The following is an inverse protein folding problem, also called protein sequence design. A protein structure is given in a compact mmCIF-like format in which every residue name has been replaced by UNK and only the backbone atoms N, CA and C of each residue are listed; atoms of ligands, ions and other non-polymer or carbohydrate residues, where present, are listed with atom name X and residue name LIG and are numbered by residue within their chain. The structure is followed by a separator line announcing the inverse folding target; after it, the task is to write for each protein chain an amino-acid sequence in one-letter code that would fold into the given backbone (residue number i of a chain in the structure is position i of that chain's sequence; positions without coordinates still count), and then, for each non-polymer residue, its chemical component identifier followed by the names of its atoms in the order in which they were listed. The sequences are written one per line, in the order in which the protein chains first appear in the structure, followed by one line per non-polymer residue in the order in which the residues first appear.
data_IF_387312659372
#
_entry.id   IF_387312659372
#
_cell.length_a   1.000
_cell.length_b   1.000
_cell.length_c   1.000
_cell.angle_alpha   90.00
_cell.angle_beta   90.00
_cell.angle_gamma   90.00
#
_symmetry.space_group_name_H-M   'P 1'
#
loop_
_entity.id
_entity.type
_entity.pdbx_description
1 polymer ?
#
# COMPACT_ATOMS: atom_id res chain seq x y z
N UNK A 1 24.47 -1.07 -2.07
CA UNK A 1 23.64 -2.29 -2.12
C UNK A 1 22.92 -2.61 -1.47
N UNK A 2 21.79 -2.53 -0.37
CA UNK A 2 20.87 -2.94 0.50
C UNK A 2 20.96 -4.37 0.53
N UNK A 3 21.66 -5.34 1.06
CA UNK A 3 21.48 -6.83 1.25
C UNK A 3 19.87 -7.42 1.37
N UNK A 4 19.36 -8.09 1.22
CA UNK A 4 17.90 -8.31 1.22
C UNK A 4 17.87 -9.62 1.88
N UNK A 5 17.22 -9.51 3.00
CA UNK A 5 17.53 -10.87 3.97
C UNK A 5 16.55 -11.94 3.14
N UNK A 6 17.00 -13.04 2.95
CA UNK A 6 16.38 -13.85 2.02
C UNK A 6 15.46 -14.68 3.14
N UNK A 7 15.83 -14.50 4.30
CA UNK A 7 15.09 -14.97 5.22
C UNK A 7 13.49 -14.61 5.51
N UNK A 8 13.63 -13.09 5.75
CA UNK A 8 12.51 -11.94 6.16
C UNK A 8 12.25 -11.95 5.01
N UNK A 9 12.38 -12.31 3.34
CA UNK A 9 11.45 -11.97 2.23
C UNK A 9 10.56 -13.12 2.69
N UNK A 10 11.24 -14.18 2.58
CA UNK A 10 10.84 -15.42 2.48
C UNK A 10 9.71 -15.79 3.91
N UNK A 11 9.59 -15.06 4.67
CA UNK A 11 8.77 -14.64 5.51
C UNK A 11 7.42 -14.43 5.40
N UNK A 12 7.92 -13.01 4.58
CA UNK A 12 7.08 -11.87 3.84
C UNK A 12 6.29 -12.47 2.82
N UNK A 13 6.87 -13.01 1.79
CA UNK A 13 6.49 -14.04 0.99
C UNK A 13 5.68 -14.87 0.92
N UNK A 14 5.71 -15.42 1.85
CA UNK A 14 4.24 -16.45 2.44
C UNK A 14 2.90 -16.32 2.68
N UNK A 15 3.41 -14.39 3.08
CA UNK A 15 1.90 -13.79 3.08
C UNK A 15 1.81 -12.84 2.07
N UNK A 16 2.32 -13.01 0.94
CA UNK A 16 2.16 -12.46 0.08
C UNK A 16 1.17 -13.43 -1.49
N UNK A 17 1.43 -14.48 -0.82
CA UNK A 17 0.63 -16.12 -1.36
C UNK A 17 -0.87 -16.10 -0.75
N UNK A 18 -0.85 -15.25 0.20
CA UNK A 18 -2.79 -15.48 0.94
C UNK A 18 -3.66 -14.54 -0.08
N UNK A 19 -2.82 -13.31 -0.08
CA UNK A 19 -3.32 -12.26 -1.21
C UNK A 19 -3.69 -12.91 -2.73
N UNK A 20 -3.51 -14.29 -2.90
CA UNK A 20 -3.47 -14.18 -4.67
C UNK A 20 -4.28 -15.36 -4.39
N UNK A 21 -5.16 -15.47 -3.65
CA UNK A 21 -6.02 -16.93 -3.11
C UNK A 21 -7.49 -16.52 -3.68
N UNK A 22 -7.72 -15.39 -4.36
CA UNK A 22 -8.71 -15.15 -4.84
C UNK A 22 -8.58 -14.62 -6.50
N UNK A 23 -8.61 -15.88 -7.29
CA UNK A 23 -9.09 -14.77 -8.94
C UNK A 23 -10.31 -14.20 -8.97
N UNK A 24 -10.22 -12.86 -9.93
CA UNK A 24 -10.61 -12.19 -9.77
C UNK A 24 -10.89 -10.95 -8.92
N UNK A 25 -10.65 -11.37 -7.96
CA UNK A 25 -10.92 -9.84 -6.31
C UNK A 25 -9.50 -9.24 -6.92
N UNK A 26 -8.97 -7.39 -6.42
CA UNK A 26 -8.54 -7.08 -6.74
C UNK A 26 -8.30 -6.15 -5.23
N UNK A 27 -8.93 -6.71 -4.41
CA UNK A 27 -9.12 -6.08 -3.20
C UNK A 27 -7.57 -6.67 -2.21
N UNK A 28 -7.14 -5.46 -1.25
CA UNK A 28 -5.86 -5.58 -0.65
C UNK A 28 -6.09 -6.51 0.41
N UNK A 29 -5.40 -6.77 1.39
CA UNK A 29 -5.42 -7.51 2.67
C UNK A 29 -3.83 -7.38 3.23
N UNK A 30 -3.83 -6.79 4.36
CA UNK A 30 -2.86 -6.27 4.76
C UNK A 30 -2.55 -6.68 6.50
N UNK A 31 -3.93 -6.95 6.82
CA UNK A 31 -3.65 -7.45 8.26
C UNK A 31 -2.94 -8.09 9.09
N UNK A 32 -2.68 -9.24 8.02
CA UNK A 32 -1.79 -10.50 8.57
C UNK A 32 -0.03 -9.91 8.44
N UNK A 33 0.44 -8.59 7.58
CA UNK A 33 1.44 -7.94 7.60
C UNK A 33 1.96 -8.09 8.53
N UNK A 34 1.77 -6.74 9.81
CA UNK A 34 2.09 -6.14 10.57
C UNK A 34 2.27 -7.34 11.74
N UNK A 35 1.69 -8.52 12.04
CA UNK A 35 2.04 -9.28 12.68
C UNK A 35 2.77 -10.52 12.59
N UNK A 36 3.28 -10.83 11.36
CA UNK A 36 4.50 -11.50 10.50
C UNK A 36 5.97 -10.78 11.25
N UNK A 37 5.60 -9.39 10.36
CA UNK A 37 6.94 -8.79 10.59
C UNK A 37 6.91 -8.88 12.44
N UNK A 38 6.18 -8.73 13.48
CA UNK A 38 6.33 -9.17 14.75
C UNK A 38 6.83 -10.25 14.95
N UNK A 39 6.29 -11.24 14.40
CA UNK A 39 7.36 -13.04 14.69
C UNK A 39 8.06 -13.13 14.59
N UNK A 40 8.53 -12.71 12.87
CA UNK A 40 9.74 -12.82 12.13
C UNK A 40 10.96 -12.04 13.22
N UNK A 41 10.87 -10.19 14.04
CA UNK A 41 11.59 -9.95 14.88
C UNK A 41 11.85 -10.46 16.33
N UNK A 42 10.81 -11.32 16.64
CA UNK A 42 10.55 -11.72 17.98
C UNK A 42 11.32 -13.13 18.13
N UNK A 43 10.90 -14.18 17.01
CA UNK A 43 12.28 -15.08 16.62
C UNK A 43 13.57 -14.47 16.62
N UNK A 44 13.54 -13.48 15.69
CA UNK A 44 15.33 -13.47 15.44
C UNK A 44 16.01 -13.06 16.52
N UNK A 45 15.25 -11.87 17.79
CA UNK A 45 15.68 -11.65 18.96
C UNK A 45 15.89 -12.80 20.03
N UNK A 46 15.04 -14.09 19.93
CA UNK A 46 15.02 -15.13 20.55
C UNK A 46 16.26 -15.98 20.61
N UNK A 47 16.67 -15.92 18.92
CA UNK A 47 17.71 -16.91 18.49
C UNK A 47 19.07 -16.20 18.81
N UNK A 48 19.06 -15.11 19.25
CA UNK A 48 20.55 -14.03 19.45
C UNK A 48 20.96 -13.81 21.22
N UNK A 49 19.64 -14.57 22.16
CA UNK A 49 19.89 -14.47 23.26
C UNK A 49 19.58 -13.16 24.11
N UNK A 50 18.32 -12.32 23.85
CA UNK A 50 18.11 -11.04 23.82
C UNK A 50 19.05 -9.78 23.29
N UNK A 51 20.17 -10.01 22.09
CA UNK A 51 20.71 -8.99 21.67
C UNK A 51 20.05 -8.09 21.24
N UNK A 52 20.02 -6.52 21.29
CA UNK A 52 19.39 -5.82 20.07
C UNK A 52 19.76 -6.42 18.83
N UNK A 53 18.92 -6.04 17.19
CA UNK A 53 19.21 -6.01 16.40
C UNK A 53 19.97 -4.81 16.28
N UNK A 54 21.17 -5.55 15.29
CA UNK A 54 22.08 -4.21 14.64
C UNK A 54 21.06 -3.18 13.70
N UNK A 55 21.61 -2.52 13.56
CA UNK A 55 21.29 -1.57 12.53
C UNK A 55 20.84 -1.91 10.95
N UNK A 56 21.94 -2.18 10.66
CA UNK A 56 21.85 -3.13 9.32
C UNK A 56 20.58 -4.32 9.38
N UNK A 57 20.53 -5.06 9.77
CA UNK A 57 19.22 -6.27 10.13
C UNK A 57 18.39 -5.34 10.40
N UNK A 58 17.71 -4.35 10.79
CA UNK A 58 17.02 -3.51 11.32
C UNK A 58 16.86 -3.02 9.60
N UNK A 59 17.56 -2.22 8.65
CA UNK A 59 17.52 -1.67 7.64
C UNK A 59 17.06 -2.93 6.53
N UNK A 60 17.63 -4.15 6.62
CA UNK A 60 17.66 -4.97 5.50
C UNK A 60 15.87 -5.68 5.83
N UNK A 61 15.30 -5.86 7.64
CA UNK A 61 14.38 -6.11 7.18
C UNK A 61 12.97 -5.24 6.73
N UNK A 62 13.40 -3.45 6.73
CA UNK A 62 12.60 -3.02 6.46
C UNK A 62 12.82 -3.18 5.35
N UNK A 63 13.54 -3.27 4.14
CA UNK A 63 13.86 -3.03 2.67
C UNK A 63 13.04 -4.76 2.37
N UNK A 64 13.07 -5.39 3.14
CA UNK A 64 11.91 -6.93 2.64
C UNK A 64 10.95 -6.33 2.91
N UNK A 65 10.46 -5.66 3.78
CA UNK A 65 9.22 -5.35 4.50
C UNK A 65 8.71 -4.46 3.05
N UNK A 66 9.52 -3.28 2.70
CA UNK A 66 8.94 -2.75 1.64
C UNK A 66 8.57 -3.33 0.61
N UNK A 67 9.61 -3.78 0.09
CA UNK A 67 9.38 -4.78 -1.33
C UNK A 67 8.17 -5.54 -1.14
N UNK A 68 8.08 -6.70 -0.05
CA UNK A 68 6.90 -7.33 0.30
C UNK A 68 5.57 -6.81 -0.19
N UNK A 69 5.19 -5.27 0.17
CA UNK A 69 4.02 -4.59 0.30
C UNK A 69 3.99 -3.88 -1.67
N UNK A 70 5.19 -3.47 -1.94
CA UNK A 70 4.92 -3.07 -3.10
C UNK A 70 4.97 -3.98 -4.10
N UNK A 71 5.38 -5.09 -4.00
CA UNK A 71 5.56 -6.16 -5.43
C UNK A 71 3.88 -6.48 -5.43
N UNK A 72 3.10 -7.30 -4.86
CA UNK A 72 1.16 -7.34 -4.61
C UNK A 72 0.78 -5.98 -4.95
N UNK A 73 0.81 -5.09 -4.70
CA UNK A 73 0.76 -3.98 -4.72
C UNK A 73 0.21 -3.48 -6.54
N UNK A 74 1.29 -3.57 -6.92
CA UNK A 74 1.89 -3.04 -8.41
C UNK A 74 1.42 -4.67 -9.09
N UNK A 75 1.61 -5.45 -9.05
CA UNK A 75 1.07 -6.60 -9.27
C UNK A 75 -0.90 -6.91 -9.52
N UNK A 76 -1.18 -6.21 -9.10
CA UNK A 76 -2.97 -6.66 -8.63
C UNK A 76 -3.31 -5.62 -9.71
N UNK A 77 -2.75 -4.62 -9.57
CA UNK A 77 -3.40 -3.15 -10.12
C UNK A 77 -2.91 -2.91 -11.53
N UNK A 78 -1.56 -3.72 -12.22
CA UNK A 78 -1.72 -4.17 -13.26
C UNK A 78 -2.65 -5.25 -13.95
N UNK A 79 -2.86 -6.36 -13.09
CA UNK A 79 -3.76 -7.28 -13.28
C UNK A 79 -5.04 -6.71 -13.27
N UNK A 80 -5.58 -5.76 -12.79
CA UNK A 80 -6.87 -4.76 -12.62
C UNK A 80 -7.01 -3.64 -13.69
N UNK A 81 -5.81 -2.93 -14.31
CA UNK A 81 -5.32 -2.66 -15.29
C UNK A 81 -5.68 -2.91 -16.65
N UNK A 82 -4.87 -4.48 -17.11
CA UNK A 82 -5.59 -5.05 -17.90
C UNK A 82 -6.67 -5.83 -18.10
N UNK A 83 -7.17 -6.25 -17.11
CA UNK A 83 -8.60 -6.78 -16.81
C UNK A 83 -9.61 -5.58 -17.46
N UNK A 84 -9.89 -4.71 -17.10
CA UNK A 84 -10.74 -3.61 -16.71
C UNK A 84 -10.14 -2.83 -18.03
N UNK A 85 -9.26 -2.94 -19.09
CA UNK A 85 -8.89 -2.30 -20.35
C UNK A 85 -8.79 -0.25 -19.42
N UNK A 86 -7.96 -0.70 -18.82
CA UNK A 86 -8.00 0.73 -18.04
C UNK A 86 -6.68 1.70 -19.13
N UNK A 87 -6.66 3.15 -18.95
CA UNK A 87 -6.23 3.88 -19.71
C UNK A 87 -4.76 4.76 -18.88
N UNK A 88 -5.14 4.63 -17.94
CA UNK A 88 -4.32 4.97 -17.03
C UNK A 88 -4.58 4.82 -15.58
N UNK A 89 -3.38 4.41 -14.72
CA UNK A 89 -2.98 4.21 -13.09
C UNK A 89 -3.03 5.41 -12.39
N UNK A 90 -3.55 5.79 -11.46
CA UNK A 90 -3.85 6.80 -10.35
C UNK A 90 -3.29 5.92 -9.15
N UNK A 91 -2.38 6.48 -8.37
CA UNK A 91 -2.14 5.78 -6.94
C UNK A 91 -2.45 6.91 -5.98
N UNK A 92 -3.25 7.09 -4.37
CA UNK A 92 -3.32 7.85 -4.11
C UNK A 92 -3.62 7.68 -2.36
N UNK A 93 -3.31 8.37 -2.07
CA UNK A 93 -3.61 7.75 0.14
C UNK A 93 -1.49 7.96 0.63
N UNK A 94 -1.92 7.86 1.69
CA UNK A 94 -0.53 8.07 2.76
C UNK A 94 0.57 6.93 1.88
N UNK A 95 0.71 5.85 1.33
CA UNK A 95 1.17 4.94 1.42
C UNK A 95 1.93 5.70 -0.52
N UNK A 96 1.18 6.47 -1.11
CA UNK A 96 1.75 7.28 -2.62
C UNK A 96 2.76 7.85 -2.06
N UNK A 97 2.97 8.41 -0.75
CA UNK A 97 3.87 9.12 -0.54
C UNK A 97 5.46 8.67 -0.49
N UNK A 98 5.17 6.95 -0.68
CA UNK A 98 6.33 6.35 -0.64
C UNK A 98 7.52 6.59 -1.83
N UNK A 99 8.60 6.73 -1.90
CA UNK A 99 9.42 6.93 -3.19
C UNK A 99 9.90 5.79 -4.06
N UNK A 100 10.04 4.68 -3.22
CA UNK A 100 10.14 3.39 -3.62
C UNK A 100 8.96 2.71 -4.56
N UNK A 101 7.88 2.91 -4.13
CA UNK A 101 6.40 2.73 -4.78
C UNK A 101 6.31 3.39 -5.43
N UNK A 102 6.59 4.81 -5.91
CA UNK A 102 7.03 5.69 -7.16
C UNK A 102 7.51 5.29 -8.28
N UNK A 103 8.70 5.14 -7.65
CA UNK A 103 9.98 4.46 -9.28
C UNK A 103 9.30 3.05 -9.14
N UNK A 104 8.97 2.28 -8.79
CA UNK A 104 8.30 0.88 -9.55
C UNK A 104 7.33 1.41 -10.01
N UNK A 105 6.07 1.97 -9.34
CA UNK A 105 5.35 2.14 -10.17
C UNK A 105 5.41 3.02 -11.32
N UNK A 106 6.32 3.63 -11.87
CA UNK A 106 6.53 4.57 -13.00
C UNK A 106 7.21 3.72 -13.92
N UNK A 107 8.30 2.90 -13.15
CA UNK A 107 8.71 1.87 -14.24
C UNK A 107 7.96 1.15 -14.78
N UNK A 108 6.84 -0.18 -13.71
CA UNK A 108 5.63 -0.67 -14.72
C UNK A 108 4.85 0.18 -15.66
N UNK A 109 4.50 1.47 -15.32
CA UNK A 109 3.43 1.90 -16.14
C UNK A 109 3.99 2.40 -17.53
N UNK A 110 5.11 2.30 -17.65
CA UNK A 110 6.77 2.39 -18.94
C UNK A 110 6.66 0.93 -19.26
N UNK A 111 6.41 0.07 -18.69
CA UNK A 111 6.35 -1.17 -19.15
C UNK A 111 5.22 -2.19 -19.84
N UNK A 112 4.15 -1.29 -19.63
CA UNK A 112 3.00 -1.72 -19.64
C UNK A 112 1.95 -0.60 -20.50
N UNK A 113 2.92 0.07 -20.80
CA UNK A 113 2.33 1.26 -21.91
C UNK A 113 1.18 2.46 -21.29
N UNK A 114 0.99 2.60 -19.98
CA UNK A 114 -0.20 3.16 -19.17
C UNK A 114 0.71 4.26 -18.58
N UNK A 115 0.12 5.47 -18.34
CA UNK A 115 0.20 6.64 -17.36
C UNK A 115 0.05 6.35 -16.40
N UNK A 116 0.63 6.58 -15.34
CA UNK A 116 0.46 6.97 -14.39
C UNK A 116 1.08 7.65 -13.40
N UNK A 117 -0.05 7.85 -12.25
CA UNK A 117 -0.23 9.45 -11.83
C UNK A 117 -0.59 9.00 -10.07
N UNK A 118 0.50 10.29 -9.55
CA UNK A 118 0.43 10.31 -7.67
C UNK A 118 0.40 12.13 -7.60
N UNK A 119 -0.31 12.10 -6.70
CA UNK A 119 -0.87 13.61 -6.10
C UNK A 119 0.30 14.20 -5.38
N UNK A 120 0.36 15.10 -5.47
CA UNK A 120 1.61 15.95 -4.63
C UNK A 120 1.88 15.25 -3.04
N UNK A 121 3.20 15.12 -2.84
CA UNK A 121 3.12 14.88 -1.56
C UNK A 121 2.39 15.40 -0.23
N UNK A 122 1.97 17.02 -0.70
CA UNK A 122 1.24 17.52 0.12
C UNK A 122 -0.32 17.38 0.53
N UNK A 123 -0.56 16.44 -0.58
CA UNK A 123 -2.19 16.18 -1.24
C UNK A 123 -2.18 14.17 -0.76
N UNK A 124 -1.13 13.70 -0.55
CA UNK A 124 -1.37 12.07 -0.54
C UNK A 124 -1.25 12.00 1.10
N UNK A 125 -1.80 11.89 1.59
CA UNK A 125 -2.43 12.52 3.00
C UNK A 125 -4.39 12.96 2.96
N UNK A 126 -4.91 12.44 4.15
CA UNK A 126 -5.83 13.17 4.18
C UNK A 126 -5.72 14.65 4.40
N UNK A 127 -6.94 15.57 4.06
CA UNK A 127 -6.48 17.21 3.86
C UNK A 127 -8.28 17.65 3.49
N UNK A 128 -7.91 19.16 4.04
CA UNK A 128 -9.41 19.29 4.42
C UNK A 128 -9.49 20.13 2.80
N UNK A 129 -8.62 20.37 1.71
CA UNK A 129 -9.04 20.35 0.26
C UNK A 129 -9.63 19.82 -0.64
N UNK A 130 -9.19 18.15 0.13
CA UNK A 130 -10.12 17.01 -0.95
C UNK A 130 -11.01 17.20 -0.23
N UNK A 131 -11.66 16.99 1.02
CA UNK A 131 -12.74 17.04 1.82
C UNK A 131 -13.70 18.09 0.93
N UNK A 132 -13.44 19.56 1.00
CA UNK A 132 -13.93 20.45 0.47
C UNK A 132 -14.35 20.33 -1.18
N UNK A 133 -13.37 20.20 -1.52
CA UNK A 133 -13.57 19.39 -3.22
C UNK A 133 -14.62 18.41 -3.16
N UNK A 134 -15.01 17.43 -2.29
CA UNK A 134 -15.89 16.84 -2.40
C UNK A 134 -16.68 17.32 -2.22
N UNK A 135 -16.87 18.06 -0.85
CA UNK A 135 -18.51 18.85 -0.39
C UNK A 135 -19.07 19.57 -1.68
N UNK A 136 -17.81 20.47 -1.76
CA UNK A 136 -18.71 21.37 -3.27
C UNK A 136 -19.12 20.55 -4.55
N UNK A 137 -18.49 19.86 -4.80
CA UNK A 137 -18.82 18.64 -5.81
C UNK A 137 -20.41 17.75 -5.67
N UNK A 138 -20.64 17.50 -4.55
CA UNK A 138 -22.09 17.00 -3.42
C UNK A 138 -23.16 18.56 -3.99
N UNK A 139 -22.19 19.31 -3.45
CA UNK A 139 -23.23 20.66 -3.32
C UNK A 139 -23.83 21.44 -4.58
N UNK A 140 -23.28 21.25 -4.97
CA UNK A 140 -23.36 21.57 -7.11
C UNK A 140 -24.43 20.53 -7.65
N UNK A 141 -24.67 19.62 -6.95
CA UNK A 141 -25.25 18.60 -7.35
C UNK A 141 -26.78 18.00 -6.67
N UNK A 142 -27.01 18.98 -5.85
CA UNK A 142 -28.10 19.99 -5.10
C UNK A 142 -28.02 18.46 -3.38
N UNK A 143 -26.98 18.02 -3.54
CA UNK A 143 -26.92 16.91 -2.20
C UNK A 143 -26.79 17.81 -1.25
N UNK A 144 -27.33 18.07 0.07
CA UNK A 144 -26.94 18.89 1.93
C UNK A 144 -27.72 17.85 2.51
N UNK A 145 -26.64 17.73 3.51
CA UNK A 145 -26.88 17.65 4.81
C UNK A 145 -27.72 18.43 5.72
N UNK A 146 -28.76 17.25 6.73
CA UNK A 146 -29.68 18.56 7.68
C UNK A 146 -28.49 18.69 8.74
N UNK A 147 -28.59 20.17 9.22
CA UNK A 147 -27.99 20.28 10.65
C UNK A 147 -27.68 19.21 12.06
N UNK A 148 -28.70 18.31 12.20
CA UNK A 148 -28.23 16.88 12.93
C UNK A 148 -27.57 15.95 12.41
N UNK A 149 -26.69 15.88 10.95
CA UNK A 149 -25.91 15.22 10.62
C UNK A 149 -24.89 14.70 12.11
N UNK A 150 -24.90 13.40 11.86
CA UNK A 150 -24.03 12.67 12.72
C UNK A 150 -22.63 11.92 11.91
N UNK A 151 -21.50 12.08 12.73
CA UNK A 151 -20.43 10.94 11.98
C UNK A 151 -20.51 9.56 12.25
N UNK A 152 -20.37 9.02 11.00
CA UNK A 152 -20.82 7.39 11.26
C UNK A 152 -19.02 6.92 11.06
N UNK A 153 -18.70 6.07 11.95
CA UNK A 153 -17.47 5.78 11.74
C UNK A 153 -17.44 4.74 10.48
N UNK A 154 -18.43 3.81 10.24
CA UNK A 154 -18.34 2.98 9.34
C UNK A 154 -19.79 2.55 8.42
N UNK A 155 -19.72 3.76 7.47
CA UNK A 155 -20.48 3.92 6.17
C UNK A 155 -19.91 2.22 5.50
N UNK A 156 -21.34 1.89 5.02
CA UNK A 156 -21.24 1.08 3.80
C UNK A 156 -20.47 1.72 2.27
N UNK A 157 -19.74 1.09 1.26
CA UNK A 157 -19.99 1.83 0.19
C UNK A 157 -20.19 1.25 -0.49
#
# INVERSE_FOLDING_TARGET
MTHVDRNAAQAVESYSVIMRQHPGRFDFSFSGLKTAVKRYVQARKGSLGSLKLSSQEIADICASFQRAVIKPLLGHTCDAARTFGARSIGIAGGVSANSQLRLEAHALGNQVGLPVFFPSLALSTDNAAMIAAGGLRQFHHGVSAPLRLNAEASLPL
#
